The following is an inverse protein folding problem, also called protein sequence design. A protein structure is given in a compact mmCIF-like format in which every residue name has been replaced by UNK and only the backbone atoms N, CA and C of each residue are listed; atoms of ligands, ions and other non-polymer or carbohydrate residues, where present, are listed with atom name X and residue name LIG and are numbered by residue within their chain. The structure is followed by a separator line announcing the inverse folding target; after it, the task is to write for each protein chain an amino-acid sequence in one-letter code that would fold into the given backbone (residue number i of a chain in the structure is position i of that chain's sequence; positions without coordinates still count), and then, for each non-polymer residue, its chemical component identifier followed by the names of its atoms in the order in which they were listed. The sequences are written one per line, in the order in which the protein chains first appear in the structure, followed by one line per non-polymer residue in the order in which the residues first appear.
data_IF_585586852854
#
_entry.id   IF_585586852854
#
_cell.length_a   1.000
_cell.length_b   1.000
_cell.length_c   1.000
_cell.angle_alpha   90.00
_cell.angle_beta   90.00
_cell.angle_gamma   90.00
#
_symmetry.space_group_name_H-M   'P 1'
#
loop_
_entity.id
_entity.type
_entity.pdbx_description
1 polymer ?
#
# COMPACT_ATOMS: atom_id res chain seq x y z
N UNK A 1 6.97 10.83 -18.38
CA UNK A 1 6.71 10.00 -19.73
C UNK A 1 6.73 7.91 -19.26
N UNK A 2 7.69 7.95 -18.39
CA UNK A 2 7.93 6.60 -18.01
C UNK A 2 6.61 5.86 -16.94
N UNK A 3 5.97 6.96 -15.96
CA UNK A 3 4.90 6.48 -15.24
C UNK A 3 3.24 6.58 -15.84
N UNK A 4 3.41 7.42 -17.33
CA UNK A 4 2.50 7.19 -17.89
C UNK A 4 2.20 6.18 -19.12
N UNK A 5 3.17 5.45 -19.18
CA UNK A 5 3.67 4.46 -19.92
C UNK A 5 2.89 3.14 -19.19
N UNK A 6 3.33 3.40 -17.94
CA UNK A 6 3.21 2.37 -16.91
C UNK A 6 1.78 2.28 -16.79
N UNK A 7 1.04 3.24 -16.55
CA UNK A 7 -0.42 3.57 -16.15
C UNK A 7 -1.07 2.61 -17.61
N UNK A 8 -0.65 3.13 -18.35
CA UNK A 8 -1.26 2.67 -20.09
C UNK A 8 -1.17 0.80 -19.81
N UNK A 9 0.14 0.34 -19.80
CA UNK A 9 0.43 -0.70 -18.96
C UNK A 9 -0.40 -1.81 -18.31
N UNK A 10 -0.48 -0.87 -17.17
CA UNK A 10 -1.14 -1.43 -16.08
C UNK A 10 -2.42 -1.80 -16.77
N UNK A 11 -3.52 -0.26 -16.71
CA UNK A 11 -4.78 -0.98 -17.70
C UNK A 11 -4.64 -2.23 -18.61
N UNK A 12 -4.01 -1.87 -19.65
CA UNK A 12 -4.07 -3.15 -20.90
C UNK A 12 -3.59 -4.39 -20.22
N UNK A 13 -2.98 -4.65 -18.86
CA UNK A 13 -2.76 -5.95 -18.26
C UNK A 13 -3.95 -6.52 -17.88
N UNK A 14 -4.68 -5.36 -16.70
CA UNK A 14 -5.88 -5.76 -16.25
C UNK A 14 -7.02 -6.18 -16.96
N UNK A 15 -7.25 -5.03 -18.01
CA UNK A 15 -8.64 -5.71 -18.82
C UNK A 15 -8.07 -7.17 -19.65
N UNK A 16 -6.89 -7.31 -20.19
CA UNK A 16 -6.35 -8.64 -20.53
C UNK A 16 -6.90 -9.80 -19.41
N UNK A 17 -6.51 -9.63 -18.39
CA UNK A 17 -6.70 -10.56 -17.28
C UNK A 17 -7.93 -10.81 -16.16
N UNK A 18 -8.99 -9.94 -16.76
CA UNK A 18 -10.06 -9.22 -16.26
C UNK A 18 -10.85 -10.29 -17.25
N UNK A 19 -10.60 -10.50 -18.88
CA UNK A 19 -11.65 -10.79 -19.77
C UNK A 19 -11.26 -12.65 -19.82
N UNK A 20 -9.81 -13.31 -19.04
CA UNK A 20 -9.91 -14.31 -18.98
C UNK A 20 -10.79 -15.07 -18.27
N UNK A 21 -11.25 -16.13 -18.30
CA UNK A 21 -12.07 -16.98 -17.32
C UNK A 21 -11.46 -17.48 -16.37
N UNK A 22 -11.89 -17.39 -14.77
CA UNK A 22 -11.40 -17.56 -13.75
C UNK A 22 -10.61 -16.49 -13.22
N UNK A 23 -10.66 -14.87 -13.52
CA UNK A 23 -10.33 -13.86 -12.91
C UNK A 23 -10.80 -14.07 -11.62
N UNK A 24 -10.25 -13.74 -10.46
CA UNK A 24 -10.02 -14.04 -9.46
C UNK A 24 -9.98 -13.15 -8.66
N UNK A 25 -11.24 -12.55 -6.60
CA UNK A 25 -10.89 -11.59 -6.20
C UNK A 25 -9.21 -11.28 -6.01
N UNK A 26 -8.44 -12.30 -5.40
CA UNK A 26 -7.01 -12.18 -5.41
C UNK A 26 -5.95 -11.57 -6.14
N UNK A 27 -6.78 -11.86 -8.04
CA UNK A 27 -6.13 -11.33 -8.85
C UNK A 27 -6.50 -9.63 -8.91
N UNK A 28 -7.47 -9.76 -8.40
CA UNK A 28 -8.29 -8.09 -8.66
C UNK A 28 -7.48 -7.37 -7.28
N UNK A 29 -7.47 -8.15 -6.32
CA UNK A 29 -6.54 -7.20 -5.03
C UNK A 29 -4.89 -7.30 -5.40
N UNK A 30 -4.14 -7.60 -6.34
CA UNK A 30 -2.92 -7.71 -6.90
C UNK A 30 -2.74 -6.56 -7.42
N UNK A 31 -3.80 -6.48 -8.62
CA UNK A 31 -3.49 -5.93 -8.97
C UNK A 31 -3.97 -4.38 -8.21
N UNK A 32 -4.59 -3.91 -7.21
CA UNK A 32 -5.01 -3.10 -6.27
C UNK A 32 -3.64 -2.30 -5.76
N UNK A 33 -2.96 -3.65 -5.10
CA UNK A 33 -1.62 -3.61 -4.50
C UNK A 33 -0.64 -2.83 -5.34
N UNK A 34 -0.36 -3.29 -7.30
CA UNK A 34 0.22 -3.26 -7.92
C UNK A 34 0.10 -1.74 -8.17
N UNK A 35 -0.84 -0.67 -8.29
CA UNK A 35 -1.57 0.53 -8.46
C UNK A 35 -1.15 1.21 -7.57
N UNK A 36 -0.48 0.65 -6.02
CA UNK A 36 -0.18 1.44 -4.77
C UNK A 36 1.55 1.39 -4.55
N UNK A 37 1.79 0.52 -5.77
CA UNK A 37 3.38 0.08 -5.99
C UNK A 37 3.65 1.12 -6.68
N UNK A 38 2.91 1.18 -8.11
CA UNK A 38 3.02 2.27 -9.03
C UNK A 38 3.39 4.00 -8.26
N UNK A 39 2.68 4.49 -7.09
CA UNK A 39 2.55 5.62 -6.80
C UNK A 39 3.82 5.70 -5.67
N UNK A 40 4.13 4.23 -4.74
CA UNK A 40 5.46 4.33 -4.43
C UNK A 40 6.76 4.71 -5.03
N UNK A 41 6.47 4.79 -6.28
CA UNK A 41 7.73 4.13 -7.30
C UNK A 41 7.69 6.26 -7.54
N UNK A 42 6.33 6.75 -7.61
CA UNK A 42 6.55 8.27 -8.18
C UNK A 42 6.72 9.07 -7.50
N UNK A 43 6.72 8.50 -5.76
CA UNK A 43 7.26 9.23 -5.00
C UNK A 43 8.67 9.46 -4.31
N UNK A 44 9.47 8.66 -5.40
CA UNK A 44 11.33 8.14 -5.66
C UNK A 44 11.62 9.10 -6.82
N UNK A 45 10.98 9.26 -7.65
CA UNK A 45 10.85 9.36 -9.04
C UNK A 45 10.44 10.91 -9.07
N UNK A 46 9.81 11.41 -8.83
CA UNK A 46 9.24 13.05 -9.09
C UNK A 46 10.48 13.97 -9.65
N UNK A 47 10.10 15.07 -10.41
CA UNK A 47 11.21 16.28 -10.36
C UNK A 47 11.52 17.29 -9.06
N UNK A 48 10.75 16.66 -8.01
CA UNK A 48 10.85 17.26 -6.27
C UNK A 48 11.37 16.57 -6.02
N UNK A 49 12.17 15.05 -6.11
CA UNK A 49 13.23 14.31 -5.21
C UNK A 49 14.55 14.91 -5.27
N UNK A 50 15.35 14.89 -4.00
CA UNK A 50 16.74 15.71 -4.40
C UNK A 50 17.24 14.07 -3.69
N UNK A 51 18.48 14.54 -4.06
CA UNK A 51 19.62 13.32 -3.73
C UNK A 51 20.20 13.63 -2.69
N UNK A 52 20.45 12.93 -1.26
CA UNK A 52 21.03 12.58 -0.22
C UNK A 52 22.58 12.32 -0.47
N UNK A 53 23.46 13.14 -0.56
CA UNK A 53 24.93 12.91 -0.98
C UNK A 53 25.79 12.04 0.46
N UNK A 54 25.29 12.52 1.43
CA UNK A 54 25.65 11.77 2.49
C UNK A 54 24.99 10.07 3.02
N UNK A 55 24.27 9.98 2.07
CA UNK A 55 23.71 8.28 2.75
C UNK A 55 24.00 7.84 1.51
N UNK A 56 23.85 8.51 0.01
CA UNK A 56 23.54 7.90 -1.48
C UNK A 56 22.64 7.60 -1.87
N UNK A 57 21.42 8.09 -1.33
CA UNK A 57 20.36 7.71 -1.72
C UNK A 57 19.39 8.62 -1.63
N UNK A 58 17.95 8.39 -2.53
CA UNK A 58 16.82 8.89 -2.97
C UNK A 58 16.19 9.48 -1.96
N UNK A 59 15.68 11.25 -1.67
CA UNK A 59 14.81 11.69 -0.87
C UNK A 59 13.55 11.26 -1.40
N UNK A 60 12.44 11.56 -0.58
CA UNK A 60 11.13 11.19 -1.37
C UNK A 60 10.57 12.61 -1.55
N UNK A 61 9.52 12.49 -2.33
CA UNK A 61 9.17 13.19 -3.07
C UNK A 61 8.68 14.54 -2.37
N UNK A 62 8.04 14.48 -0.74
CA UNK A 62 7.47 15.35 0.44
C UNK A 62 8.00 15.02 1.74
N UNK A 63 9.80 15.15 1.37
CA UNK A 63 10.38 15.10 2.84
C UNK A 63 9.85 16.92 3.51
N UNK A 64 9.17 17.67 3.27
CA UNK A 64 8.73 18.13 4.28
C UNK A 64 7.47 18.54 4.34
N UNK A 65 6.82 17.59 4.02
CA UNK A 65 5.10 17.89 3.81
C UNK A 65 4.54 18.90 3.08
N UNK A 66 5.40 19.46 1.69
CA UNK A 66 5.42 20.75 0.98
C UNK A 66 5.59 19.99 -0.48
N UNK A 67 5.64 21.45 -1.50
CA UNK A 67 6.10 20.59 -2.72
C UNK A 67 7.42 21.53 -2.71
N UNK A 68 8.27 21.07 -2.36
CA UNK A 68 9.61 22.42 -2.52
C UNK A 68 10.48 21.97 -3.68
N UNK A 69 10.41 23.48 -4.23
CA UNK A 69 10.98 23.10 -5.95
C UNK A 69 12.47 23.39 -5.46
N UNK A 70 12.65 22.15 -6.80
CA UNK A 70 14.32 21.61 -6.76
C UNK A 70 15.12 22.58 -7.98
N UNK A 71 15.83 22.52 -8.08
CA UNK A 71 16.83 23.50 -9.00
C UNK A 71 17.57 22.00 -9.72
N UNK A 72 17.37 20.81 -9.09
CA UNK A 72 18.16 19.37 -9.79
C UNK A 72 17.05 18.98 -8.99
N UNK A 73 17.15 17.81 -9.51
CA UNK A 73 16.39 16.45 -9.16
C UNK A 73 17.13 15.22 -9.80
N UNK A 74 17.27 13.73 -8.98
CA UNK A 74 17.31 12.82 -9.20
C UNK A 74 16.12 11.96 -9.89
N UNK A 75 16.67 10.68 -10.81
CA UNK A 75 15.83 10.02 -10.99
C UNK A 75 16.51 8.53 -10.58
N UNK A 76 15.49 7.68 -10.42
CA UNK A 76 15.86 6.62 -10.46
C UNK A 76 15.60 5.77 -11.56
N UNK A 77 16.57 4.99 -11.96
CA UNK A 77 16.13 3.78 -13.14
C UNK A 77 14.90 3.30 -12.98
N UNK A 78 13.99 3.21 -13.96
CA UNK A 78 12.85 2.25 -13.47
C UNK A 78 13.03 0.69 -13.66
N UNK A 79 14.18 0.42 -14.38
CA UNK A 79 14.10 -1.30 -15.37
C UNK A 79 15.44 -1.72 -14.59
N UNK A 80 16.24 -1.16 -13.79
CA UNK A 80 17.19 -1.91 -13.49
C UNK A 80 16.93 -2.92 -12.16
N UNK A 81 17.09 -4.24 -12.49
CA UNK A 81 16.89 -4.85 -11.45
C UNK A 81 17.96 -4.65 -9.99
N UNK A 82 16.78 -5.29 -8.85
CA UNK A 82 17.07 -4.29 -7.95
C UNK A 82 16.55 -3.11 -7.24
N UNK A 83 16.55 -2.09 -8.06
CA UNK A 83 15.94 -1.24 -8.50
C UNK A 83 14.75 -0.81 -9.33
N UNK A 84 14.22 0.61 -8.99
CA UNK A 84 13.34 0.62 -9.79
C UNK A 84 11.85 -0.01 -9.35
N UNK A 85 10.97 -0.85 -10.55
CA UNK A 85 10.08 -1.28 -10.24
C UNK A 85 10.11 -2.53 -9.97
N UNK A 86 11.49 -3.18 -9.82
CA UNK A 86 11.42 -4.50 -9.23
C UNK A 86 11.89 -4.60 -7.86
N UNK A 87 12.25 -3.26 -7.52
CA UNK A 87 12.38 -2.85 -5.71
C UNK A 87 11.19 -2.65 -5.02
N UNK A 88 10.07 -1.93 -5.70
CA UNK A 88 9.06 -1.78 -5.30
C UNK A 88 8.32 -2.89 -5.12
N UNK A 89 7.86 -3.63 -6.32
CA UNK A 89 7.24 -4.66 -6.53
C UNK A 89 7.55 -5.54 -5.34
N UNK A 90 8.85 -6.29 -5.05
CA UNK A 90 9.31 -7.08 -3.97
C UNK A 90 8.95 -6.70 -2.62
N UNK A 91 9.53 -5.10 -2.27
CA UNK A 91 8.80 -4.69 -1.16
C UNK A 91 7.73 -4.60 -0.72
N UNK A 92 6.39 -4.38 -1.75
CA UNK A 92 5.02 -4.44 -1.29
C UNK A 92 4.80 -5.86 -1.28
N UNK A 93 5.23 -6.81 -1.99
CA UNK A 93 5.19 -8.47 -1.21
C UNK A 93 5.46 -8.35 -0.35
N UNK A 94 6.80 -8.31 -0.19
CA UNK A 94 7.15 -8.11 1.69
C UNK A 94 6.79 -8.18 2.47
N UNK A 95 5.52 -6.83 2.63
CA UNK A 95 4.66 -6.17 3.41
C UNK A 95 3.16 -7.08 3.26
N UNK A 96 2.90 -7.33 2.32
CA UNK A 96 1.98 -7.99 2.16
C UNK A 96 1.57 -9.53 2.71
N UNK A 97 2.99 -10.00 3.35
CA UNK A 97 3.40 -11.11 3.55
C UNK A 97 3.37 -11.12 4.96
N UNK A 98 4.37 -9.93 5.35
CA UNK A 98 4.27 -9.63 6.87
C UNK A 98 3.00 -9.23 7.41
N UNK A 99 2.35 -8.20 6.97
CA UNK A 99 0.52 -8.32 6.91
C UNK A 99 0.30 -9.46 7.34
N UNK A 100 -0.27 -10.57 6.32
CA UNK A 100 -0.47 -11.88 6.53
C UNK A 100 -0.27 -12.40 7.81
N UNK A 101 1.18 -12.63 7.82
CA UNK A 101 2.06 -13.22 9.17
C UNK A 101 1.55 -12.48 10.48
N UNK A 102 1.53 -11.58 10.23
CA UNK A 102 0.48 -10.93 11.33
C UNK A 102 -1.17 -10.66 12.07
N UNK A 103 -1.94 -10.81 10.74
CA UNK A 103 -3.57 -11.20 10.60
C UNK A 103 -3.49 -12.75 11.52
N UNK A 104 -2.46 -13.79 11.14
CA UNK A 104 -2.33 -15.33 11.45
C UNK A 104 -0.99 -15.26 12.30
N UNK A 105 -1.09 -14.96 13.89
CA UNK A 105 -0.44 -15.84 14.09
C UNK A 105 0.06 -17.12 14.99
N UNK A 106 -1.06 -17.95 14.70
CA UNK A 106 -0.71 -19.24 15.18
C UNK A 106 -0.35 -20.20 14.56
N UNK A 107 -0.18 -19.76 12.61
CA UNK A 107 0.67 -20.30 12.01
C UNK A 107 1.67 -20.26 11.60
N UNK A 108 2.15 -19.15 12.25
CA UNK A 108 3.85 -18.71 12.61
C UNK A 108 4.17 -19.63 13.93
N UNK A 109 3.79 -19.32 14.58
CA UNK A 109 3.60 -19.95 16.17
C UNK A 109 4.62 -21.58 16.02
N UNK A 110 3.55 -21.92 15.17
CA UNK A 110 4.04 -23.64 14.50
C UNK A 110 5.54 -23.85 13.47
N UNK A 111 5.81 -22.72 13.17
CA UNK A 111 7.24 -22.61 12.31
C UNK A 111 8.11 -22.43 13.14
N UNK A 112 8.02 -21.23 14.08
CA UNK A 112 9.19 -20.89 14.97
C UNK A 112 9.76 -21.92 16.00
N UNK A 113 8.25 -22.88 16.31
CA UNK A 113 8.50 -23.79 17.57
C UNK A 113 9.45 -25.01 16.82
N UNK A 114 9.52 -25.10 15.82
CA UNK A 114 9.82 -26.36 15.21
C UNK A 114 11.87 -26.04 15.64
N UNK A 115 12.22 -25.16 16.14
CA UNK A 115 13.36 -24.88 16.57
C UNK A 115 13.65 -24.73 17.72
N UNK A 116 12.26 -25.27 18.75
CA UNK A 116 12.82 -25.06 20.28
C UNK A 116 12.66 -26.66 20.58
N UNK A 117 13.52 -26.75 21.79
CA UNK A 117 13.23 -28.16 22.53
C UNK A 117 11.92 -28.65 22.28
N UNK A 118 11.38 -30.54 21.83
CA UNK A 118 10.57 -30.98 22.07
C UNK A 118 9.62 -31.41 23.34
N UNK A 119 10.33 -30.62 24.82
CA UNK A 119 9.87 -31.12 25.83
C UNK A 119 8.93 -29.91 26.44
N UNK A 120 8.59 -29.29 25.63
CA UNK A 120 7.28 -28.08 26.22
C UNK A 120 6.70 -28.00 25.15
N UNK A 121 5.49 -29.01 24.70
CA UNK A 121 4.29 -29.10 24.09
C UNK A 121 3.09 -28.71 24.98
N UNK A 122 3.10 -27.39 25.03
CA UNK A 122 1.70 -27.13 25.64
C UNK A 122 0.81 -26.93 24.29
N UNK A 123 -0.21 -27.48 24.99
CA UNK A 123 -1.33 -27.64 24.03
C UNK A 123 -1.88 -26.74 23.66
N UNK A 124 -1.73 -26.50 21.85
CA UNK A 124 -2.45 -25.51 21.28
C UNK A 124 -4.00 -25.75 20.66
N UNK A 125 -4.43 -25.18 21.32
CA UNK A 125 -6.17 -24.85 20.96
C UNK A 125 -6.22 -24.33 19.01
N UNK A 126 -6.14 -25.31 18.14
CA UNK A 126 -6.39 -25.79 17.27
C UNK A 126 -7.72 -25.50 16.35
N UNK A 127 -8.00 -24.45 17.23
CA UNK A 127 -9.35 -23.64 16.25
C UNK A 127 -8.86 -22.98 15.16
N UNK A 128 -9.51 -23.29 13.80
CA UNK A 128 -9.45 -22.67 12.66
C UNK A 128 -9.52 -20.95 12.91
N UNK A 129 -8.40 -20.45 12.50
CA UNK A 129 -8.17 -18.64 12.73
C UNK A 129 -9.55 -18.24 11.79
N UNK A 130 -10.35 -17.88 12.32
CA UNK A 130 -11.29 -16.92 11.54
C UNK A 130 -10.91 -15.40 11.37
N UNK A 131 -10.63 -14.83 10.33
CA UNK A 131 -10.48 -12.94 10.26
C UNK A 131 -11.53 -12.58 11.22
N UNK A 132 -10.78 -11.45 11.92
CA UNK A 132 -12.19 -10.76 12.39
C UNK A 132 -13.02 -10.28 11.26
N UNK A 133 -14.07 -9.68 11.27
CA UNK A 133 -15.09 -8.82 10.17
C UNK A 133 -14.40 -7.32 10.05
N UNK A 134 -14.18 -7.38 9.37
CA UNK A 134 -13.84 -5.75 8.67
C UNK A 134 -14.45 -4.67 8.18
N UNK A 135 -15.06 -3.96 7.80
CA UNK A 135 -15.95 -3.12 7.21
C UNK A 135 -14.71 -1.89 6.71
N UNK A 136 -14.82 -2.12 5.51
CA UNK A 136 -13.89 -0.12 5.23
C UNK A 136 -14.97 0.60 4.67
N UNK A 137 -15.01 1.89 5.15
CA UNK A 137 -16.25 2.58 4.72
C UNK A 137 -15.08 4.54 4.40
N UNK A 138 -15.57 4.75 3.19
CA UNK A 138 -15.19 6.52 2.67
C UNK A 138 -16.28 7.06 2.95
N UNK A 139 -16.16 7.91 4.14
CA UNK A 139 -17.14 8.91 4.77
C UNK A 139 -16.26 9.85 5.23
N UNK A 140 -16.83 10.95 5.55
CA UNK A 140 -16.54 12.10 5.84
C UNK A 140 -16.64 11.63 7.78
N UNK A 141 -15.79 12.18 8.84
CA UNK A 141 -15.35 11.99 10.02
C UNK A 141 -16.58 12.75 10.95
N UNK A 142 -17.16 13.45 10.50
CA UNK A 142 -17.82 14.64 10.98
C UNK A 142 -19.37 14.07 11.04
N UNK A 143 -20.12 13.35 10.05
CA UNK A 143 -20.96 12.36 10.30
C UNK A 143 -20.92 10.98 10.06
N UNK A 144 -21.29 9.82 11.21
CA UNK A 144 -21.14 8.64 11.43
C UNK A 144 -22.31 7.87 10.95
N UNK A 145 -23.07 8.54 10.20
CA UNK A 145 -24.55 7.94 10.04
C UNK A 145 -24.58 6.62 9.15
N UNK A 146 -23.76 6.24 9.18
CA UNK A 146 -23.15 4.90 8.96
C UNK A 146 -23.19 3.93 10.08
N UNK A 147 -23.13 4.18 11.00
CA UNK A 147 -23.00 3.68 12.33
C UNK A 147 -24.39 3.98 13.33
N UNK A 148 -24.38 2.45 13.87
CA UNK A 148 -25.60 2.43 14.74
C UNK A 148 -25.34 3.18 16.08
N UNK A 149 -26.35 4.02 16.63
CA UNK A 149 -26.25 4.68 18.06
C UNK A 149 -25.52 3.37 18.98
N UNK A 150 -24.18 3.81 19.80
CA UNK A 150 -24.42 2.48 20.97
C UNK A 150 -23.64 1.49 20.04
N UNK A 151 -23.19 1.47 19.04
CA UNK A 151 -22.36 0.03 17.87
C UNK A 151 -20.94 0.04 18.70
N UNK A 152 -20.33 0.59 19.18
CA UNK A 152 -18.92 0.74 19.08
C UNK A 152 -18.39 0.96 20.53
N UNK A 153 -17.59 -0.28 20.60
CA UNK A 153 -17.00 -0.33 21.97
C UNK A 153 -15.46 0.85 22.35
N UNK A 154 -14.97 0.77 21.11
CA UNK A 154 -13.54 1.74 21.23
C UNK A 154 -13.49 2.27 20.12
N UNK A 155 -12.98 3.23 20.54
CA UNK A 155 -13.10 5.02 19.06
C UNK A 155 -11.31 5.36 18.81
N UNK A 156 -10.55 4.75 17.82
CA UNK A 156 -9.56 5.04 17.64
C UNK A 156 -9.02 6.38 16.78
N UNK A 157 -8.79 7.19 16.63
CA UNK A 157 -8.37 8.14 15.90
C UNK A 157 -7.18 8.78 15.64
N UNK A 158 -6.65 9.02 14.72
CA UNK A 158 -5.30 9.81 14.52
C UNK A 158 -5.98 10.53 13.51
N UNK A 159 -6.66 11.88 14.47
CA UNK A 159 -7.17 13.31 13.32
C UNK A 159 -5.57 14.24 12.13
N UNK A 160 -6.30 14.94 11.45
CA UNK A 160 -5.19 15.61 10.77
C UNK A 160 -5.06 16.89 11.75
N UNK A 161 -3.72 16.97 11.77
CA UNK A 161 -3.15 18.36 12.38
C UNK A 161 -3.84 19.29 11.89
N UNK A 162 -4.55 20.31 12.63
CA UNK A 162 -5.20 21.74 12.17
C UNK A 162 -4.35 22.68 11.62
N UNK A 163 -3.86 22.66 10.59
CA UNK A 163 -3.11 23.91 9.22
C UNK A 163 -1.64 23.86 9.35
N UNK A 164 -1.79 22.64 9.92
CA UNK A 164 -0.32 22.00 9.99
C UNK A 164 0.62 21.72 8.87
N UNK A 165 -0.52 20.78 7.91
CA UNK A 165 -0.30 19.81 6.72
C UNK A 165 -1.29 20.43 6.18
N UNK A 166 -0.72 20.59 4.42
CA UNK A 166 -2.01 20.60 3.40
C UNK A 166 -2.12 19.17 3.09
N UNK A 167 -2.97 18.32 3.41
CA UNK A 167 -3.16 17.16 3.76
C UNK A 167 -3.76 16.80 1.59
N UNK A 168 -4.84 17.69 1.71
CA UNK A 168 -5.59 17.40 0.39
C UNK A 168 -5.10 17.90 -0.60
N UNK A 169 -4.25 18.90 -0.48
CA UNK A 169 -2.90 19.25 -1.50
C UNK A 169 -1.77 18.00 -1.89
N UNK A 170 -1.29 17.67 -1.11
CA UNK A 170 -0.36 16.81 -0.73
C UNK A 170 -1.11 14.92 -1.19
N UNK A 171 -1.87 14.63 -1.07
CA UNK A 171 -2.43 13.54 -1.61
C UNK A 171 -2.89 13.73 -3.13
N UNK A 172 -3.43 14.86 -3.66
CA UNK A 172 -3.97 14.78 -5.32
C UNK A 172 -2.73 14.62 -5.64
N UNK A 173 -1.43 14.64 -6.02
CA UNK A 173 -0.17 14.19 -6.07
C UNK A 173 -0.35 12.81 -6.42
N UNK A 174 -1.03 11.84 -5.58
CA UNK A 174 -0.65 10.57 -5.72
C UNK A 174 -2.37 10.39 -6.62
N UNK A 175 -2.98 10.60 -6.02
CA UNK A 175 -4.63 10.54 -6.93
C UNK A 175 -5.25 10.57 -7.85
N UNK A 176 -3.93 11.56 -8.83
CA UNK A 176 -3.90 11.65 -10.14
C UNK A 176 -3.67 10.23 -10.85
N UNK A 177 -2.68 9.88 -10.52
CA UNK A 177 -2.32 8.11 -10.90
C UNK A 177 -2.84 7.07 -9.76
N UNK A 178 -3.26 7.40 -8.79
CA UNK A 178 -4.47 6.04 -8.35
C UNK A 178 -6.09 6.46 -9.02
N UNK A 179 -6.58 6.65 -9.39
CA UNK A 179 -7.59 7.17 -10.37
C UNK A 179 -7.36 6.73 -11.58
N UNK A 180 -6.37 6.57 -12.00
CA UNK A 180 -6.13 5.88 -13.36
C UNK A 180 -5.69 4.49 -13.06
N UNK A 181 -5.40 4.19 -11.96
CA UNK A 181 -5.19 2.41 -12.03
C UNK A 181 -6.13 1.97 -11.18
N UNK A 182 -5.45 1.85 -9.69
CA UNK A 182 -6.55 1.45 -8.62
C UNK A 182 -8.43 1.86 -8.92
N UNK A 183 -8.53 3.20 -9.38
CA UNK A 183 -9.89 3.65 -9.48
C UNK A 183 -10.43 3.33 -10.47
N UNK A 184 -9.83 2.55 -11.59
CA UNK A 184 -10.35 1.82 -12.99
C UNK A 184 -10.84 0.03 -12.42
N UNK A 185 -10.26 -0.08 -11.39
CA UNK A 185 -10.48 -1.36 -10.74
C UNK A 185 -11.61 -1.45 -9.47
N UNK A 186 -11.48 -0.28 -8.88
CA UNK A 186 -12.31 -0.34 -7.36
C UNK A 186 -13.07 1.49 -7.44
N UNK A 187 -14.00 1.05 -8.79
CA UNK A 187 -14.88 2.89 -8.88
C UNK A 187 -15.37 2.99 -7.78
N UNK A 188 -15.88 2.85 -6.85
CA UNK A 188 -16.96 2.72 -5.58
C UNK A 188 -16.03 3.89 -4.88
N UNK A 189 -14.84 3.70 -4.83
CA UNK A 189 -13.26 4.78 -3.99
C UNK A 189 -12.76 5.72 -4.76
#
# INVERSE_FOLDING_TARGET
LCHGTSVEVFRELYEQENAKAGFSEATKAAFGYLALALDKFLDYNSRLVAWHANREVMAHTFTQHAYPMKWSHAEMAPLITGLGYDWIIKQTAKCIAELIDLARPDVHAKAARKNKDPKKQGSLNTTPYTPPPVTVTCHSADSLDHLDDQSVDVVVMDPPYYDNVMYAELSDFFYVWLKRTAGHIYPEY
#
